data_IF_432030236226
#
_entry.id   IF_432030236226
#
_cell.length_a   1.000
_cell.length_b   1.000
_cell.length_c   1.000
_cell.angle_alpha   90.00
_cell.angle_beta   90.00
_cell.angle_gamma   90.00
#
_symmetry.space_group_name_H-M   'P 1'
#
loop_
_entity.id
_entity.type
_entity.pdbx_description
1 polymer ?
#
# COMPACT_ATOMS: atom_id res chain seq x y z
N UNK A 1 23.74 12.24 -7.43
CA UNK A 1 22.38 12.71 -6.30
C UNK A 1 22.35 14.44 -7.15
N UNK A 2 20.96 14.26 -6.91
CA UNK A 2 19.56 13.85 -6.36
C UNK A 2 18.21 13.27 -7.25
N UNK A 3 18.00 12.30 -7.55
CA UNK A 3 17.19 11.60 -8.64
C UNK A 3 15.41 12.03 -7.83
N UNK A 4 15.15 12.90 -6.89
CA UNK A 4 14.15 13.55 -6.02
C UNK A 4 14.15 14.71 -5.95
N UNK A 5 13.77 15.34 -6.49
CA UNK A 5 13.59 16.75 -6.25
C UNK A 5 12.50 17.29 -4.70
N UNK A 6 13.09 18.75 -4.72
CA UNK A 6 12.41 18.97 -3.18
C UNK A 6 11.25 18.44 -2.53
N UNK A 7 9.99 18.60 -3.55
CA UNK A 7 8.51 18.45 -3.37
C UNK A 7 8.94 16.96 -2.79
N UNK A 8 9.36 16.19 -4.53
CA UNK A 8 9.33 14.73 -3.52
C UNK A 8 9.56 14.02 -2.00
N UNK A 9 10.74 14.96 -2.12
CA UNK A 9 11.47 14.85 -0.69
C UNK A 9 10.41 15.21 0.78
N UNK A 10 9.31 16.23 0.31
CA UNK A 10 8.87 16.34 1.11
C UNK A 10 7.84 15.76 1.19
N UNK A 11 6.85 15.19 0.62
CA UNK A 11 5.91 14.16 0.48
C UNK A 11 6.58 13.26 1.09
N UNK A 12 7.60 12.43 0.53
CA UNK A 12 8.07 11.21 0.68
C UNK A 12 8.41 11.54 2.53
N UNK A 13 8.70 12.73 3.58
CA UNK A 13 8.87 12.50 4.86
C UNK A 13 7.25 12.60 5.19
N UNK A 14 6.29 13.51 5.01
CA UNK A 14 5.44 13.92 5.22
C UNK A 14 4.36 12.25 5.44
N UNK A 15 4.25 11.63 4.20
CA UNK A 15 3.32 10.48 4.29
C UNK A 15 3.77 9.25 5.09
N UNK A 16 5.32 9.25 5.12
CA UNK A 16 6.18 8.10 5.72
C UNK A 16 5.87 8.57 7.37
N UNK A 17 5.89 10.01 7.76
CA UNK A 17 5.41 9.96 9.17
C UNK A 17 3.98 10.05 9.04
N UNK A 18 3.16 9.92 8.56
CA UNK A 18 1.64 9.30 9.04
C UNK A 18 1.73 7.60 8.85
N UNK A 19 2.19 7.16 8.09
CA UNK A 19 2.41 5.60 8.16
C UNK A 19 3.34 5.34 9.09
N UNK A 20 4.20 5.97 9.53
CA UNK A 20 4.90 5.87 11.26
C UNK A 20 3.80 5.65 12.10
N UNK A 21 2.75 6.82 11.97
CA UNK A 21 1.53 7.30 12.90
C UNK A 21 0.52 6.36 12.79
N UNK A 22 0.68 5.62 11.77
CA UNK A 22 -0.42 4.30 11.63
C UNK A 22 0.10 2.61 12.37
N UNK A 23 1.49 2.98 12.02
CA UNK A 23 2.25 1.27 12.56
C UNK A 23 2.20 1.46 14.36
N UNK A 24 2.66 3.29 14.46
CA UNK A 24 2.34 2.90 15.89
C UNK A 24 0.73 2.86 16.68
N UNK A 25 -0.44 3.55 15.91
CA UNK A 25 -1.14 3.43 16.52
C UNK A 25 -2.25 2.18 16.55
N UNK A 26 -1.74 1.61 15.34
CA UNK A 26 -2.52 -0.31 15.10
C UNK A 26 -1.78 -1.26 16.20
N UNK A 27 -0.36 -1.08 16.36
CA UNK A 27 0.28 -2.16 17.42
C UNK A 27 0.07 -1.37 18.38
N UNK A 28 -0.44 -0.27 19.02
CA UNK A 28 -0.99 -0.08 20.24
C UNK A 28 -1.92 -0.60 20.61
N UNK A 29 -3.16 -0.63 19.29
CA UNK A 29 -4.52 -0.94 19.72
C UNK A 29 -4.63 -2.86 19.41
N UNK A 30 -3.37 -3.09 18.70
CA UNK A 30 -3.34 -4.57 19.00
C UNK A 30 -2.97 -4.97 20.03
N UNK A 31 -2.10 -4.44 20.71
CA UNK A 31 -1.40 -4.67 21.99
C UNK A 31 -1.66 -4.48 22.85
N UNK A 32 -3.27 -3.64 23.10
CA UNK A 32 -3.88 -3.83 23.99
C UNK A 32 -5.17 -4.61 23.74
N UNK A 33 -4.78 -4.98 22.35
CA UNK A 33 -6.66 -5.69 22.31
C UNK A 33 -5.98 -7.43 22.84
N UNK A 34 -5.33 -7.60 23.09
CA UNK A 34 -3.97 -8.99 23.63
C UNK A 34 -4.08 -8.65 24.94
N UNK A 35 -3.76 -7.66 25.63
CA UNK A 35 -3.48 -7.29 27.13
C UNK A 35 -4.65 -7.70 27.68
N UNK A 36 -5.89 -6.87 27.15
CA UNK A 36 -7.05 -7.01 28.19
C UNK A 36 -8.16 -7.88 27.35
N UNK A 37 -7.76 -8.34 26.13
CA UNK A 37 -8.94 -9.54 25.75
C UNK A 37 -8.86 -11.12 25.51
N UNK A 38 -7.21 -11.00 25.39
CA UNK A 38 -7.13 -12.04 25.19
C UNK A 38 -7.52 -12.49 23.48
N UNK A 39 -7.15 -11.14 22.66
CA UNK A 39 -7.22 -11.51 21.45
C UNK A 39 -6.41 -11.44 20.45
N UNK A 40 -6.40 -12.53 20.22
CA UNK A 40 -5.60 -12.66 18.92
C UNK A 40 -6.26 -13.37 17.17
N UNK A 41 -5.87 -12.44 16.33
CA UNK A 41 -6.10 -12.41 14.89
C UNK A 41 -5.46 -12.81 14.08
N UNK A 42 -4.35 -12.88 13.75
CA UNK A 42 -3.32 -14.00 13.39
C UNK A 42 -3.05 -15.56 13.99
N UNK A 43 -2.45 -15.95 13.29
CA UNK A 43 -1.91 -17.33 13.73
C UNK A 43 -1.00 -17.43 14.76
N UNK A 44 -0.05 -16.22 14.79
CA UNK A 44 1.12 -15.59 15.65
C UNK A 44 0.92 -14.19 15.66
N UNK A 45 1.69 -13.93 16.97
CA UNK A 45 1.39 -12.08 17.26
C UNK A 45 2.92 -11.36 16.23
N UNK A 46 3.68 -11.91 15.66
CA UNK A 46 4.77 -11.65 14.88
C UNK A 46 4.02 -11.47 13.36
N UNK A 47 3.03 -12.59 13.42
CA UNK A 47 2.25 -12.15 11.43
C UNK A 47 1.79 -11.21 11.51
N UNK A 48 0.60 -11.09 12.90
CA UNK A 48 -0.26 -9.56 13.09
C UNK A 48 0.93 -8.23 12.78
N UNK A 49 1.86 -8.45 13.78
CA UNK A 49 2.98 -7.50 13.57
C UNK A 49 3.48 -6.50 12.11
N UNK A 50 3.71 -7.91 11.17
CA UNK A 50 4.29 -7.59 9.70
C UNK A 50 3.01 -7.13 8.85
N UNK A 51 1.67 -7.85 9.28
CA UNK A 51 0.56 -7.07 8.35
C UNK A 51 -0.02 -5.84 8.95
N UNK A 52 0.58 -5.42 10.03
CA UNK A 52 0.04 -3.82 10.37
C UNK A 52 1.66 -2.92 9.43
N UNK A 53 2.66 -3.30 9.76
CA UNK A 53 3.52 -2.73 8.91
C UNK A 53 3.68 -2.85 7.48
N UNK A 54 2.78 -4.20 6.69
CA UNK A 54 2.44 -3.84 5.36
C UNK A 54 1.37 -3.04 5.39
N UNK A 55 0.22 -3.15 6.26
CA UNK A 55 -0.93 -1.48 6.23
C UNK A 55 -0.13 -0.05 5.85
N UNK A 56 0.70 0.11 7.04
CA UNK A 56 1.37 1.18 6.63
C UNK A 56 2.09 1.59 5.66
N UNK A 57 2.78 0.52 4.88
CA UNK A 57 3.66 0.58 3.45
C UNK A 57 2.91 0.91 2.83
N UNK A 58 1.91 -0.31 2.10
CA UNK A 58 0.67 0.37 1.43
C UNK A 58 0.05 1.64 1.40
N UNK A 59 0.03 2.12 2.53
CA UNK A 59 -0.66 3.49 2.40
C UNK A 59 0.56 4.43 2.13
N UNK A 60 1.60 4.29 2.31
CA UNK A 60 2.67 5.38 2.25
C UNK A 60 3.09 5.35 0.66
N UNK A 61 2.94 4.06 0.10
CA UNK A 61 3.37 4.08 -0.82
C UNK A 61 1.97 4.25 -2.27
N UNK A 62 0.90 4.32 -1.98
CA UNK A 62 -0.09 4.76 -2.80
C UNK A 62 -0.02 6.13 -2.44
N UNK A 63 0.44 6.59 -1.31
CA UNK A 63 -0.23 8.54 -1.42
C UNK A 63 1.33 9.08 -2.32
N UNK A 64 2.71 8.12 -2.13
CA UNK A 64 3.61 8.87 -2.87
C UNK A 64 3.34 8.89 -4.33
N UNK A 65 3.03 7.56 -4.65
CA UNK A 65 2.43 7.68 -6.23
C UNK A 65 1.55 8.54 -6.40
N UNK A 66 0.11 9.02 -5.80
CA UNK A 66 -0.56 9.80 -5.75
C UNK A 66 -0.13 11.15 -6.27
N UNK A 67 0.34 11.45 -5.31
CA UNK A 67 1.72 12.71 -4.84
C UNK A 67 2.48 12.58 -6.20
N UNK A 68 2.76 12.25 -7.01
CA UNK A 68 3.97 11.86 -7.86
C UNK A 68 5.12 11.94 -7.11
N UNK A 69 5.30 11.58 -6.22
CA UNK A 69 6.75 11.39 -5.26
C UNK A 69 6.85 10.06 -5.13
N UNK A 70 6.51 9.13 -5.77
CA UNK A 70 6.86 7.56 -5.86
C UNK A 70 8.47 7.41 -7.20
N UNK A 71 8.20 7.64 -8.77
CA UNK A 71 8.36 7.45 -9.42
C UNK A 71 9.73 8.88 -9.54
N UNK A 72 11.02 8.69 -9.96
CA UNK A 72 11.68 9.40 -10.74
C UNK A 72 11.60 10.09 -11.76
N UNK A 73 11.99 11.01 -12.18
CA UNK A 73 11.86 11.72 -13.75
C UNK A 73 12.21 10.88 -14.96
N UNK A 74 13.38 9.66 -14.36
CA UNK A 74 13.86 9.04 -15.75
C UNK A 74 12.88 7.86 -15.97
N UNK A 75 11.88 7.46 -14.94
CA UNK A 75 11.15 6.66 -14.54
C UNK A 75 10.00 6.61 -16.17
N UNK A 76 9.83 5.70 -16.62
CA UNK A 76 8.31 5.98 -17.32
C UNK A 76 6.98 5.34 -15.79
N UNK A 77 6.39 6.44 -15.89
CA UNK A 77 5.16 5.49 -14.37
C UNK A 77 4.05 4.96 -15.49
N UNK A 78 3.99 5.29 -16.09
CA UNK A 78 2.48 4.34 -17.29
C UNK A 78 3.51 2.55 -17.26
N UNK A 79 4.38 2.41 -17.80
CA UNK A 79 5.13 1.02 -18.40
C UNK A 79 4.83 0.79 -16.73
N UNK A 80 5.36 1.07 -15.55
CA UNK A 80 5.79 0.66 -14.43
C UNK A 80 3.78 0.30 -13.88
N UNK A 81 3.09 1.25 -14.49
CA UNK A 81 2.31 0.95 -13.41
C UNK A 81 1.53 -0.32 -14.09
N UNK A 82 1.87 -0.89 -15.57
CA UNK A 82 1.14 -1.85 -16.16
C UNK A 82 1.67 -2.98 -15.51
N UNK A 83 3.41 -3.13 -15.22
CA UNK A 83 3.99 -4.08 -14.72
C UNK A 83 3.55 -4.40 -13.49
N UNK A 84 3.52 -3.43 -12.69
CA UNK A 84 3.02 -3.32 -11.28
C UNK A 84 1.49 -4.53 -11.74
N UNK A 85 0.79 -3.91 -12.16
CA UNK A 85 -0.88 -4.63 -12.30
C UNK A 85 -0.60 -5.79 -12.79
N UNK A 86 0.00 -5.92 -13.43
CA UNK A 86 0.16 -7.63 -14.03
C UNK A 86 0.86 -8.54 -13.30
N UNK A 87 2.08 -8.07 -12.29
CA UNK A 87 2.28 -8.59 -11.28
C UNK A 87 1.63 -8.83 -10.37
N UNK A 88 1.22 -7.73 -9.57
CA UNK A 88 -0.36 -7.85 -8.54
C UNK A 88 -1.19 -9.30 -8.60
N UNK A 89 -1.75 -9.14 -10.06
CA UNK A 89 -2.97 -9.81 -10.69
C UNK A 89 -2.02 -11.58 -10.53
N UNK A 90 -0.78 -11.30 -10.56
CA UNK A 90 -0.37 -12.99 -10.99
C UNK A 90 0.44 -13.58 -9.37
N UNK A 91 0.59 -12.24 -8.82
CA UNK A 91 0.37 -12.89 -6.84
C UNK A 91 -0.52 -13.16 -6.47
N UNK A 92 -1.83 -12.38 -6.71
CA UNK A 92 -3.38 -12.64 -6.26
C UNK A 92 -3.53 -14.10 -6.52
N UNK A 93 -3.30 -14.13 -7.90
CA UNK A 93 -4.04 -15.40 -8.94
C UNK A 93 -3.22 -16.98 -7.95
N UNK A 94 -1.77 -16.79 -7.94
CA UNK A 94 -0.84 -18.01 -7.50
C UNK A 94 -1.33 -18.06 -5.54
N UNK A 95 -1.74 -17.18 -5.36
CA UNK A 95 -2.59 -17.15 -3.32
C UNK A 95 -3.62 -17.98 -3.62
N UNK A 96 -4.79 -17.88 -4.31
CA UNK A 96 -6.01 -18.71 -4.40
C UNK A 96 -5.81 -20.28 -4.58
N UNK A 97 -4.55 -21.26 -3.66
CA UNK A 97 -4.26 -22.41 -3.65
C UNK A 97 -5.47 -22.98 -2.63
N UNK A 98 -6.38 -23.89 -3.31
CA UNK A 98 -7.10 -24.45 -2.16
C UNK A 98 -6.38 -25.16 -1.16
N UNK A 99 -5.22 -25.55 -1.02
CA UNK A 99 -3.45 -25.97 -0.10
C UNK A 99 -3.30 -25.00 0.83
N UNK A 100 -3.41 -23.93 0.81
CA UNK A 100 -2.85 -22.62 1.70
C UNK A 100 -3.85 -21.82 2.01
N UNK A 101 -4.94 -22.14 2.93
CA UNK A 101 -5.99 -21.41 3.15
C UNK A 101 -5.87 -19.75 3.94
N UNK A 102 -6.37 -18.95 3.81
CA UNK A 102 -5.41 -17.39 3.89
C UNK A 102 -6.52 -17.73 5.69
N UNK A 103 -7.36 -18.10 5.87
CA UNK A 103 -8.21 -18.13 7.13
C UNK A 103 -8.34 -19.67 8.05
N UNK A 104 -7.78 -19.39 9.01
CA UNK A 104 -7.93 -21.14 9.70
C UNK A 104 -8.35 -20.74 11.19
N UNK A 105 -9.53 -21.60 11.63
CA UNK A 105 -9.82 -21.10 13.27
C UNK A 105 -10.25 -19.63 13.40
N UNK A 106 -10.82 -18.94 12.13
CA UNK A 106 -10.85 -17.51 12.77
C UNK A 106 -9.93 -16.65 12.51
N UNK A 107 -8.23 -17.21 12.22
CA UNK A 107 -7.34 -16.36 12.67
C UNK A 107 -6.44 -16.24 10.95
N UNK A 108 -5.96 -15.41 10.89
CA UNK A 108 -5.41 -14.87 9.42
C UNK A 108 -3.99 -16.07 9.74
N UNK A 109 -3.45 -16.96 8.50
CA UNK A 109 -2.34 -17.40 8.37
C UNK A 109 -1.44 -16.35 7.99
N UNK A 110 0.08 -17.34 7.51
CA UNK A 110 0.78 -16.17 7.04
C UNK A 110 0.82 -16.75 5.66
N UNK A 111 -0.07 -17.64 4.88
CA UNK A 111 -0.58 -17.27 3.47
C UNK A 111 -1.28 -15.93 3.07
N UNK A 112 -1.55 -15.24 3.97
CA UNK A 112 -1.95 -13.82 3.37
C UNK A 112 -1.24 -12.56 2.99
N UNK A 113 0.33 -13.65 3.35
CA UNK A 113 1.41 -12.59 2.86
C UNK A 113 1.26 -12.06 1.09
N UNK A 114 1.66 -13.27 0.64
CA UNK A 114 1.23 -13.12 -0.76
C UNK A 114 -0.23 -12.30 -1.39
N UNK A 115 -1.13 -12.56 -0.96
CA UNK A 115 -2.09 -11.44 -1.84
C UNK A 115 -1.67 -10.12 -1.36
N UNK A 116 -1.87 -9.99 0.33
CA UNK A 116 -1.37 -8.53 0.33
C UNK A 116 -0.08 -7.99 -1.00
N UNK A 117 0.66 -8.43 -0.96
CA UNK A 117 1.92 -7.98 -1.78
C UNK A 117 1.17 -7.82 -2.99
N UNK A 118 0.25 -8.88 -3.49
CA UNK A 118 -0.32 -8.87 -5.00
C UNK A 118 -1.01 -7.52 -5.15
N UNK A 119 -2.27 -7.26 -3.77
CA UNK A 119 -2.85 -6.13 -3.70
C UNK A 119 -2.00 -4.89 -3.99
N UNK A 120 -0.90 -5.06 -3.01
CA UNK A 120 -0.21 -4.00 -2.78
C UNK A 120 0.56 -3.50 -4.40
N UNK A 121 0.77 -4.37 -5.25
CA UNK A 121 1.06 -4.40 -6.49
C UNK A 121 -0.09 -3.44 -7.51
N UNK A 122 -1.17 -3.83 -7.32
CA UNK A 122 -2.74 -3.81 -7.91
C UNK A 122 -2.81 -2.00 -7.82
N UNK A 123 -2.73 -1.53 -5.99
CA UNK A 123 -3.32 -0.08 -5.38
C UNK A 123 -2.24 0.55 -5.98
N UNK A 124 -0.65 -0.16 -6.21
CA UNK A 124 0.57 1.00 -6.96
C UNK A 124 -0.34 1.45 -8.21
N UNK A 125 -0.98 0.94 -9.17
CA UNK A 125 -1.48 0.99 -10.05
C UNK A 125 -2.71 1.42 -10.42
N UNK A 126 -3.94 1.57 -9.78
CA UNK A 126 -4.73 1.78 -8.94
C UNK A 126 -4.43 4.02 -8.68
N UNK A 127 -3.60 3.88 -7.66
CA UNK A 127 -3.41 5.09 -7.84
C UNK A 127 -2.79 5.72 -8.57
N UNK A 128 -1.89 5.36 -9.78
CA UNK A 128 -1.38 5.76 -10.78
C UNK A 128 -1.80 6.21 -11.63
N UNK A 129 -3.30 5.60 -11.78
CA UNK A 129 -4.78 5.77 -12.84
C UNK A 129 -5.47 6.75 -12.16
N UNK A 130 -6.03 6.78 -10.53
CA UNK A 130 -6.50 8.00 -10.31
C UNK A 130 -6.31 9.03 -10.06
N UNK A 131 -4.88 9.35 -10.03
CA UNK A 131 -3.75 10.45 -10.10
C UNK A 131 -4.00 11.37 -11.82
N UNK A 132 -4.22 10.17 -12.86
CA UNK A 132 -4.11 10.74 -14.19
C UNK A 132 -5.63 11.26 -14.28
N UNK A 133 -6.50 10.49 -13.73
CA UNK A 133 -8.07 11.21 -13.80
C UNK A 133 -8.32 12.47 -13.19
N UNK A 134 -7.30 12.73 -11.37
CA UNK A 134 -7.53 14.02 -11.53
C UNK A 134 -7.15 14.75 -11.75
N UNK A 135 -5.50 14.84 -12.68
CA UNK A 135 -5.28 15.49 -13.48
C UNK A 135 -5.78 15.72 -14.06
N UNK A 136 -6.19 14.83 -15.29
CA UNK A 136 -7.09 15.45 -16.57
C UNK A 136 -8.31 15.99 -16.48
N UNK A 137 -8.95 16.02 -15.00
CA UNK A 137 -10.52 16.66 -14.59
C UNK A 137 -9.66 18.38 -14.00
N UNK A 138 -8.68 18.24 -13.61
CA UNK A 138 -8.23 19.26 -13.34
C UNK A 138 -7.72 20.71 -14.60
N UNK A 139 -7.13 19.93 -15.13
CA UNK A 139 -6.89 20.81 -16.76
C UNK A 139 -8.23 21.34 -17.45
N UNK A 140 -9.59 20.32 -17.35
CA UNK A 140 -10.59 20.65 -18.05
C UNK A 140 -11.10 21.61 -17.18
N UNK A 141 -10.73 21.62 -15.83
CA UNK A 141 -11.79 22.69 -15.22
C UNK A 141 -11.06 24.21 -15.57
N UNK A 142 -9.58 24.38 -15.47
CA UNK A 142 -9.08 25.60 -16.03
C UNK A 142 -9.37 25.92 -17.29
N UNK A 143 -9.41 25.60 -18.08
CA UNK A 143 -9.78 25.67 -19.38
C UNK A 143 -11.28 25.92 -19.56
N UNK A 144 -11.96 25.88 -18.67
CA UNK A 144 -13.88 26.48 -19.21
C UNK A 144 -13.62 27.69 -18.00
N UNK A 145 -12.63 28.08 -17.38
CA UNK A 145 -12.76 29.37 -17.06
C UNK A 145 -12.16 30.14 -17.67
N UNK A 146 -11.04 30.39 -18.56
CA UNK A 146 -10.38 30.82 -19.45
C UNK A 146 -11.11 31.64 -20.98
#
# INVERSE_FOLDING_TARGET
MSNFDEYQKYMRYKYGYQAFSIVLVLTLLNFFMSLFYDFQWGETGELETMVIVLIAAMYSLIMYIYKGAYFTKKQNPQLNAVIFFILGLLNISNSLSPYSPIIVDGKITSNIIMPLNGAMFVFISAAYLLKLFVEKRQDKEDFDEE
#
